data_IF_809783713217
#
_entry.id   IF_809783713217
#
_cell.length_a   1.000
_cell.length_b   1.000
_cell.length_c   1.000
_cell.angle_alpha   90.00
_cell.angle_beta   90.00
_cell.angle_gamma   90.00
#
_symmetry.space_group_name_H-M   'P 1'
#
loop_
_entity.id
_entity.type
_entity.pdbx_description
1 polymer ?
#
# COMPACT_ATOMS: atom_id res chain seq x y z
N UNK A 1 -33.27 -6.38 4.58
CA UNK A 1 -32.90 -5.35 3.60
C UNK A 1 -31.21 -5.69 3.53
N UNK A 2 -31.39 -4.75 1.74
CA UNK A 2 -29.22 -5.84 1.08
C UNK A 2 -29.24 -4.39 1.28
N UNK A 3 -27.79 -4.15 2.21
CA UNK A 3 -27.24 -2.91 2.57
C UNK A 3 -26.36 -2.86 1.16
N UNK A 4 -26.65 -1.62 0.30
CA UNK A 4 -26.07 -1.22 -1.06
C UNK A 4 -24.70 -0.34 -0.26
N UNK A 5 -23.54 -0.52 -0.84
CA UNK A 5 -21.96 -0.47 -0.15
C UNK A 5 -21.32 -0.19 -1.82
N UNK A 6 -20.39 0.68 -2.02
CA UNK A 6 -19.44 1.31 -2.78
C UNK A 6 -18.16 1.32 -2.07
N UNK A 7 -16.63 0.93 -2.84
CA UNK A 7 -15.67 1.51 -2.27
C UNK A 7 -15.00 2.28 -3.26
N UNK A 8 -14.50 3.10 -3.01
CA UNK A 8 -13.46 4.26 -3.77
C UNK A 8 -12.31 4.20 -2.89
N UNK A 9 -11.35 4.01 -3.61
CA UNK A 9 -9.78 4.20 -3.53
C UNK A 9 -9.63 5.09 -4.01
N UNK A 10 -8.75 5.88 -3.19
CA UNK A 10 -7.98 7.17 -3.39
C UNK A 10 -7.03 6.85 -4.74
N UNK A 11 -6.78 7.78 -4.76
CA UNK A 11 -5.58 8.68 -5.77
C UNK A 11 -4.76 9.15 -5.56
N UNK A 12 -3.62 9.32 -6.50
CA UNK A 12 -2.42 10.26 -5.91
C UNK A 12 -2.82 11.59 -5.71
N UNK A 13 -1.82 11.77 -4.41
CA UNK A 13 -1.95 12.96 -3.49
C UNK A 13 -2.30 12.40 -2.22
N UNK A 14 -2.68 11.42 -1.76
CA UNK A 14 -2.91 10.89 -0.71
C UNK A 14 -1.79 9.51 -0.10
N UNK A 15 -0.72 9.70 -0.95
CA UNK A 15 0.32 8.93 -0.06
C UNK A 15 1.08 9.44 1.30
N UNK A 16 1.56 9.10 1.94
CA UNK A 16 2.44 9.53 3.32
C UNK A 16 2.97 8.02 3.74
N UNK A 17 3.96 8.42 4.26
CA UNK A 17 5.12 7.62 5.52
C UNK A 17 4.78 7.17 6.25
N UNK A 18 4.26 5.88 6.27
CA UNK A 18 3.83 5.17 7.55
C UNK A 18 2.51 5.02 6.89
N UNK A 19 2.12 4.83 5.90
CA UNK A 19 0.96 4.24 5.18
C UNK A 19 0.91 2.76 5.00
N UNK A 20 -0.38 1.92 5.50
CA UNK A 20 -0.48 0.59 5.54
C UNK A 20 0.73 -0.11 6.60
N UNK A 21 1.53 0.87 7.39
CA UNK A 21 2.14 0.02 8.18
C UNK A 21 1.38 -0.50 9.44
N UNK A 22 0.08 -0.24 9.68
CA UNK A 22 -0.69 -1.38 10.94
C UNK A 22 -0.85 -2.63 10.03
N UNK A 23 -1.15 -2.79 9.20
CA UNK A 23 -1.96 -3.77 8.25
C UNK A 23 -0.50 -4.60 8.11
N UNK A 24 0.97 -4.08 8.22
CA UNK A 24 1.96 -4.88 7.65
C UNK A 24 2.44 -5.72 9.29
N UNK A 25 2.21 -4.53 10.27
CA UNK A 25 2.66 -5.63 11.70
C UNK A 25 1.35 -6.33 12.20
N UNK A 26 0.09 -6.40 11.70
CA UNK A 26 -1.05 -7.10 12.21
C UNK A 26 -1.63 -8.14 11.66
N UNK A 27 -0.68 -8.07 10.13
CA UNK A 27 -1.18 -9.45 8.83
C UNK A 27 -0.43 -9.80 8.41
N UNK A 28 -0.01 -11.12 8.54
CA UNK A 28 0.56 -12.40 7.89
C UNK A 28 0.33 -11.94 6.18
N UNK A 29 -0.88 -11.77 5.80
CA UNK A 29 -1.34 -11.49 4.56
C UNK A 29 -0.65 -10.36 4.25
N UNK A 30 -0.35 -9.58 4.71
CA UNK A 30 -0.06 -7.62 4.60
C UNK A 30 1.12 -8.27 4.18
N UNK A 31 1.85 -8.61 5.05
CA UNK A 31 3.28 -8.92 5.17
C UNK A 31 3.85 -9.48 4.10
N UNK A 32 2.92 -10.72 3.51
CA UNK A 32 3.35 -11.41 1.92
C UNK A 32 3.12 -10.61 0.69
N UNK A 33 2.02 -9.85 1.22
CA UNK A 33 1.90 -8.85 -0.41
C UNK A 33 2.67 -8.03 -0.56
N UNK A 34 3.29 -7.48 0.13
CA UNK A 34 4.45 -6.36 0.29
C UNK A 34 5.41 -6.93 -0.10
N UNK A 35 6.08 -8.22 0.77
CA UNK A 35 6.84 -9.14 0.09
C UNK A 35 6.97 -9.40 -1.43
N UNK A 36 5.62 -10.00 -1.61
CA UNK A 36 5.34 -10.42 -3.45
C UNK A 36 5.85 -9.63 -4.42
N UNK A 37 4.91 -8.31 -3.83
CA UNK A 37 5.36 -6.88 -4.82
C UNK A 37 6.50 -6.78 -4.98
N UNK A 38 7.17 -6.67 -3.66
CA UNK A 38 8.57 -6.37 -4.08
C UNK A 38 9.35 -7.01 -4.65
N UNK A 39 9.31 -8.50 -5.05
CA UNK A 39 10.03 -9.49 -5.48
C UNK A 39 9.69 -8.87 -6.36
N UNK A 40 8.35 -8.54 -7.33
CA UNK A 40 7.81 -8.49 -8.43
C UNK A 40 8.29 -6.84 -9.23
N UNK A 41 8.64 -6.09 -8.41
CA UNK A 41 8.61 -4.88 -9.30
C UNK A 41 10.19 -4.67 -8.89
N UNK A 42 10.69 -5.56 -8.17
CA UNK A 42 11.73 -4.84 -7.45
C UNK A 42 12.44 -3.41 -6.92
N UNK A 43 11.04 -2.52 -6.48
CA UNK A 43 10.93 -1.66 -5.23
C UNK A 43 10.91 -2.61 -3.89
N UNK A 44 11.81 -1.81 -3.06
CA UNK A 44 11.79 -2.40 -1.45
C UNK A 44 10.71 -1.29 -1.15
N UNK A 45 9.48 -2.15 -1.27
CA UNK A 45 8.11 -1.59 -0.63
C UNK A 45 7.96 -1.17 1.04
N UNK A 46 8.89 -2.14 1.71
CA UNK A 46 9.17 -2.11 3.27
C UNK A 46 9.68 -0.37 3.86
N UNK A 47 10.88 -0.13 2.72
CA UNK A 47 11.74 1.20 3.00
C UNK A 47 10.98 2.13 2.83
N UNK A 48 10.07 1.99 1.07
CA UNK A 48 9.32 3.30 0.79
C UNK A 48 8.38 3.24 1.45
N UNK A 49 7.51 2.52 2.55
CA UNK A 49 6.28 2.61 2.86
C UNK A 49 6.21 3.22 4.57
N UNK A 50 7.26 2.59 5.01
CA UNK A 50 7.68 3.20 6.29
C UNK A 50 9.33 3.53 7.03
N UNK A 51 9.99 4.22 6.04
CA UNK A 51 10.82 4.76 6.19
C UNK A 51 10.87 5.79 5.47
N UNK A 52 11.60 7.07 5.97
CA UNK A 52 11.67 8.68 5.36
C UNK A 52 12.39 8.63 4.11
N UNK A 53 11.75 9.24 3.13
CA UNK A 53 12.75 9.19 1.84
C UNK A 53 11.60 9.76 0.62
N UNK A 54 12.76 10.66 -0.52
CA UNK A 54 12.31 11.06 -1.55
C UNK A 54 11.50 10.52 -2.63
N UNK A 55 11.40 8.90 -2.30
CA UNK A 55 10.58 8.70 -3.78
C UNK A 55 9.71 8.68 -3.90
N UNK A 56 8.55 8.27 -2.35
CA UNK A 56 7.29 8.13 -1.98
C UNK A 56 6.29 8.98 -3.21
N UNK A 57 7.00 10.04 -3.20
CA UNK A 57 6.50 11.22 -3.66
C UNK A 57 6.52 11.19 -5.43
N UNK A 58 7.42 10.71 -6.25
CA UNK A 58 7.51 10.40 -7.46
C UNK A 58 6.59 9.54 -7.95
N UNK A 59 5.92 9.68 -8.96
CA UNK A 59 4.70 8.97 -9.62
C UNK A 59 5.15 7.18 -9.87
N UNK A 60 6.70 7.08 -10.18
CA UNK A 60 6.88 5.51 -10.42
C UNK A 60 6.67 5.12 -9.05
N UNK A 61 6.99 5.47 -7.74
CA UNK A 61 6.27 4.68 -6.70
C UNK A 61 5.46 4.99 -5.89
N UNK A 62 4.88 6.39 -6.51
CA UNK A 62 3.68 6.68 -5.43
C UNK A 62 2.65 6.00 -5.67
N UNK A 63 2.50 5.79 -7.31
CA UNK A 63 1.19 4.82 -7.96
C UNK A 63 1.03 3.32 -7.56
N UNK A 64 2.20 2.43 -7.50
CA UNK A 64 2.43 1.60 -7.28
C UNK A 64 2.30 1.04 -5.77
N UNK A 65 2.68 2.01 -4.47
CA UNK A 65 2.77 2.04 -3.33
C UNK A 65 0.91 2.63 -2.75
N UNK A 66 -0.15 2.82 -3.30
CA UNK A 66 -1.17 3.37 -3.07
C UNK A 66 -1.85 2.33 -3.58
N UNK A 67 -1.57 1.46 -4.57
CA UNK A 67 -1.98 0.61 -5.23
C UNK A 67 -2.20 -1.03 -4.03
N UNK A 68 -1.02 -0.71 -3.69
CA UNK A 68 -0.44 -2.09 -2.60
C UNK A 68 -1.50 -1.93 -1.42
N UNK A 69 -1.23 -0.44 -1.18
CA UNK A 69 -2.25 -0.42 0.41
C UNK A 69 -3.80 0.01 0.21
N UNK A 70 -3.86 -0.15 -0.47
CA UNK A 70 -5.66 0.32 -0.98
C UNK A 70 -5.90 -1.76 -1.44
N UNK A 71 -4.76 -2.40 -2.13
CA UNK A 71 -5.48 -3.60 -2.24
C UNK A 71 -5.22 -4.52 -0.81
N UNK A 72 -4.30 -4.47 0.01
CA UNK A 72 -4.39 -4.77 1.17
C UNK A 72 -5.64 -4.63 2.62
N UNK A 73 -6.15 -3.22 2.08
CA UNK A 73 -7.15 -2.72 2.79
C UNK A 73 -8.40 -3.39 2.21
N UNK A 74 -8.82 -3.62 0.78
CA UNK A 74 -9.65 -4.25 0.69
C UNK A 74 -9.83 -6.04 0.40
N UNK A 75 -8.59 -6.37 0.97
CA UNK A 75 -8.39 -7.82 1.07
C UNK A 75 -8.50 -8.23 2.59
N UNK A 76 -8.41 -7.95 3.16
CA UNK A 76 -8.58 -8.03 4.79
C UNK A 76 -9.87 -7.48 5.35
#
# INVERSE_FOLDING_TARGET
MSIKCAFLFPGQGSQATGMGEDFFNNSDVAKQMIADASVRTGIDFENLLFEENDNLGQTEFTQPAILLVGAIAHKL
#
